data_IF_044691824448
#
_entry.id   IF_044691824448
#
_cell.length_a   1.000
_cell.length_b   1.000
_cell.length_c   1.000
_cell.angle_alpha   90.00
_cell.angle_beta   90.00
_cell.angle_gamma   90.00
#
_symmetry.space_group_name_H-M   'P 1'
#
loop_
_entity.id
_entity.type
_entity.pdbx_description
1 polymer ?
#
# COMPACT_ATOMS: atom_id res chain seq x y z
N UNK A 1 -6.73 19.78 17.80
CA UNK A 1 -6.03 18.87 18.10
C UNK A 1 -6.41 17.27 16.66
N UNK A 2 -5.22 17.41 16.09
CA UNK A 2 -5.66 16.39 15.25
C UNK A 2 -5.71 14.74 15.88
N UNK A 3 -6.40 14.23 15.27
CA UNK A 3 -5.90 13.43 15.82
C UNK A 3 -5.83 12.40 14.69
N UNK A 4 -4.67 11.63 14.80
CA UNK A 4 -4.33 11.00 13.54
C UNK A 4 -4.78 9.52 13.20
N UNK A 5 -5.84 9.26 12.94
CA UNK A 5 -6.76 8.03 12.20
C UNK A 5 -5.38 7.58 11.35
N UNK A 6 -6.43 6.29 11.50
CA UNK A 6 -5.00 5.58 10.51
C UNK A 6 -5.01 5.81 9.22
N UNK A 7 -4.02 5.27 8.39
CA UNK A 7 -3.95 5.90 6.76
C UNK A 7 -4.32 4.40 5.84
N UNK A 8 -4.98 5.20 5.36
CA UNK A 8 -5.35 3.49 4.17
C UNK A 8 -4.28 3.47 2.92
N UNK A 9 -3.89 2.05 2.81
CA UNK A 9 -2.82 1.94 1.88
C UNK A 9 -4.09 0.86 0.67
N UNK A 10 -3.46 1.32 -0.46
CA UNK A 10 -4.28 0.58 -1.42
C UNK A 10 -2.64 -0.16 -2.17
N UNK A 11 -3.10 -1.76 -2.50
CA UNK A 11 -1.91 -2.02 -3.59
C UNK A 11 -1.46 -1.66 -4.70
N UNK A 12 -2.81 -1.10 -5.25
CA UNK A 12 -2.14 -0.16 -6.83
C UNK A 12 -1.65 0.95 -6.36
N UNK A 13 -1.07 1.46 -4.95
CA UNK A 13 -0.22 2.78 -4.87
C UNK A 13 0.88 2.50 -5.27
N UNK A 14 1.17 0.92 -5.05
CA UNK A 14 2.57 0.82 -5.34
C UNK A 14 2.97 0.11 -6.75
N UNK A 15 2.00 0.28 -7.39
CA UNK A 15 1.79 -0.63 -9.21
C UNK A 15 2.41 0.03 -10.08
N UNK A 16 3.72 -0.34 -10.37
CA UNK A 16 4.44 -0.20 -11.76
C UNK A 16 3.85 0.69 -12.74
N UNK A 17 2.89 -0.83 -13.06
CA UNK A 17 2.27 -0.36 -14.29
C UNK A 17 1.23 0.97 -14.32
N UNK A 18 0.50 1.35 -13.37
CA UNK A 18 0.08 2.16 -13.82
C UNK A 18 1.13 4.18 -13.11
N UNK A 19 -0.28 4.87 -14.28
CA UNK A 19 0.64 6.07 -13.94
C UNK A 19 0.23 6.88 -13.03
N UNK A 20 0.28 8.05 -12.66
CA UNK A 20 -0.04 8.69 -11.26
C UNK A 20 -1.15 9.26 -10.94
N UNK A 21 -1.35 8.98 -12.67
CA UNK A 21 -2.98 9.51 -12.74
C UNK A 21 -4.07 8.49 -12.68
N UNK A 22 -3.21 7.21 -12.62
CA UNK A 22 -4.27 5.91 -12.71
C UNK A 22 -4.12 5.03 -11.03
N UNK A 23 -3.63 6.00 -10.09
CA UNK A 23 -3.61 5.48 -9.18
C UNK A 23 -1.72 5.52 -8.04
N UNK A 24 -0.72 5.22 -9.06
CA UNK A 24 0.34 5.27 -8.22
C UNK A 24 0.95 6.47 -7.48
N UNK A 25 1.48 6.10 -6.23
CA UNK A 25 1.81 7.37 -5.72
C UNK A 25 2.92 6.93 -5.27
N UNK A 26 3.73 6.06 -5.72
CA UNK A 26 4.92 6.39 -5.22
C UNK A 26 6.01 6.40 -6.49
N UNK A 27 7.21 6.93 -6.52
CA UNK A 27 7.89 6.77 -8.04
C UNK A 27 7.67 5.96 -8.76
N UNK A 28 8.17 6.18 -9.74
CA UNK A 28 8.29 4.19 -10.54
C UNK A 28 9.46 4.26 -9.88
N UNK A 29 10.69 4.34 -10.12
CA UNK A 29 11.82 3.55 -9.33
C UNK A 29 11.25 2.69 -7.50
N UNK A 30 10.30 3.09 -6.78
CA UNK A 30 10.01 2.32 -5.75
C UNK A 30 8.92 1.26 -5.73
N UNK A 31 8.08 1.69 -7.05
CA UNK A 31 7.05 0.64 -7.53
C UNK A 31 7.31 -0.82 -7.88
N UNK A 32 6.93 -1.85 -7.79
CA UNK A 32 7.02 -2.53 -8.10
C UNK A 32 5.89 -3.49 -9.02
N UNK A 33 5.82 -4.28 -9.78
CA UNK A 33 4.86 -4.86 -10.86
C UNK A 33 3.65 -6.04 -10.09
N UNK A 34 2.53 -5.78 -10.23
CA UNK A 34 1.56 -6.76 -9.52
C UNK A 34 1.69 -6.77 -8.13
N UNK A 35 1.35 -6.05 -7.66
CA UNK A 35 1.55 -5.51 -6.04
C UNK A 35 0.62 -6.41 -5.52
N UNK A 36 0.13 -7.08 -4.69
CA UNK A 36 -0.58 -7.80 -3.74
C UNK A 36 -0.83 -7.21 -2.63
N UNK A 37 -2.08 -7.66 -2.33
CA UNK A 37 -2.81 -7.49 -0.79
C UNK A 37 -1.38 -7.88 0.52
N UNK A 38 -1.03 -9.48 0.02
CA UNK A 38 0.03 -9.46 0.76
C UNK A 38 0.98 -9.36 1.07
N UNK A 39 1.35 -8.60 -0.22
CA UNK A 39 3.25 -8.01 -0.51
C UNK A 39 2.70 -6.79 0.60
N UNK A 40 2.10 -5.88 0.91
CA UNK A 40 1.80 -4.50 1.52
C UNK A 40 1.93 -5.32 3.06
N UNK A 41 1.05 -6.26 3.12
CA UNK A 41 1.04 -6.84 4.56
C UNK A 41 2.45 -7.37 4.91
N UNK A 42 3.05 -8.06 4.45
CA UNK A 42 4.43 -8.37 4.34
C UNK A 42 5.23 -7.27 4.69
N UNK A 43 5.11 -6.63 4.24
CA UNK A 43 6.03 -5.13 4.07
C UNK A 43 5.69 -4.33 5.46
N UNK A 44 4.66 -4.28 6.00
CA UNK A 44 3.69 -3.78 7.01
C UNK A 44 4.77 -4.29 8.36
N UNK A 45 4.36 -6.11 8.18
CA UNK A 45 5.08 -7.02 9.38
C UNK A 45 6.70 -6.54 9.26
N UNK A 46 7.80 -6.58 8.17
CA UNK A 46 8.92 -6.07 8.36
C UNK A 46 9.02 -4.90 8.98
N UNK A 47 8.37 -3.63 8.60
CA UNK A 47 8.40 -2.31 9.63
C UNK A 47 8.23 -2.47 10.80
N UNK A 48 7.97 -3.54 11.40
CA UNK A 48 6.54 -3.57 12.47
C UNK A 48 6.14 -2.59 13.03
N UNK A 49 5.00 -2.32 11.87
CA UNK A 49 3.84 -1.55 12.05
C UNK A 49 2.44 -2.24 12.15
N UNK A 50 1.20 -1.58 13.00
CA UNK A 50 0.39 -1.84 13.22
C UNK A 50 -0.65 -1.63 11.94
N UNK A 51 -1.18 -2.94 12.01
CA UNK A 51 -2.54 -2.59 10.26
C UNK A 51 -3.25 -3.42 10.76
N UNK A 52 -4.57 -3.27 9.68
CA UNK A 52 -5.84 -4.08 10.05
C UNK A 52 -6.25 -4.27 8.32
N UNK A 53 -6.36 -5.48 8.60
CA UNK A 53 -6.69 -5.78 6.73
C UNK A 53 -8.32 -5.63 6.61
N UNK A 54 -8.27 -5.14 5.38
CA UNK A 54 -10.08 -4.85 4.91
C UNK A 54 -10.40 -5.22 3.43
N UNK A 55 -11.00 -6.57 3.78
CA UNK A 55 -11.05 -7.25 2.17
C UNK A 55 -12.28 -6.84 1.64
N UNK A 56 -12.31 -5.40 1.01
CA UNK A 56 -13.66 -5.58 -0.03
C UNK A 56 -13.73 -5.99 -1.08
N UNK A 57 -14.94 -6.50 -1.33
CA UNK A 57 -15.42 -6.79 -3.12
C UNK A 57 -15.85 -5.83 -3.49
N UNK A 58 -15.96 -5.47 -4.56
CA UNK A 58 -16.81 -4.39 -5.20
C UNK A 58 -17.08 -4.88 -6.60
N UNK A 59 -18.42 -5.01 -6.83
CA UNK A 59 -19.09 -6.02 -7.82
C UNK A 59 -18.39 -4.98 -9.31
N UNK A 60 -18.25 -3.92 -9.32
CA UNK A 60 -18.15 -2.80 -10.38
C UNK A 60 -16.73 -3.07 -10.73
N UNK A 61 -15.66 -3.47 -10.07
CA UNK A 61 -14.69 -3.52 -10.77
C UNK A 61 -13.53 -5.37 -10.51
N UNK A 62 -14.52 -6.01 -11.19
CA UNK A 62 -14.35 -7.46 -10.63
C UNK A 62 -13.45 -8.20 -11.03
N UNK A 63 -12.48 -7.53 -11.60
CA UNK A 63 -11.11 -7.39 -12.02
C UNK A 63 -10.01 -7.02 -11.29
N UNK A 64 -10.53 -6.37 -10.12
CA UNK A 64 -9.67 -5.55 -9.67
C UNK A 64 -10.30 -5.85 -8.07
N UNK A 65 -9.77 -7.16 -7.51
CA UNK A 65 -10.22 -7.20 -6.36
C UNK A 65 -9.13 -7.28 -5.31
N UNK A 66 -9.03 -6.00 -4.74
CA UNK A 66 -8.32 -5.52 -3.90
C UNK A 66 -8.74 -5.20 -2.95
N UNK A 67 -8.42 -5.79 -1.60
CA UNK A 67 -8.81 -4.74 -0.86
C UNK A 67 -7.89 -3.77 -0.05
N UNK A 68 -7.94 -3.30 0.97
CA UNK A 68 -6.96 -2.26 1.88
C UNK A 68 -6.47 -2.77 2.97
N UNK A 69 -5.29 -1.82 3.30
CA UNK A 69 -4.81 -1.92 4.46
C UNK A 69 -5.00 -0.63 5.38
N UNK A 70 -5.63 -0.60 7.29
CA UNK A 70 -5.37 0.73 7.72
C UNK A 70 -4.07 0.51 8.38
N UNK A 71 -3.38 1.32 8.28
CA UNK A 71 -1.84 1.23 8.91
C UNK A 71 -2.21 2.33 10.57
N UNK A 72 -1.48 2.27 11.33
CA UNK A 72 -1.19 3.33 12.35
C UNK A 72 -0.23 3.93 11.92
N UNK A 73 -0.04 4.98 11.83
CA UNK A 73 1.26 5.22 11.41
C UNK A 73 1.49 6.81 11.86
N UNK A 74 2.72 7.40 12.25
CA UNK A 74 2.39 9.11 12.49
C UNK A 74 3.44 9.78 11.79
N UNK A 75 3.71 9.46 10.59
CA UNK A 75 4.25 10.53 9.88
C UNK A 75 3.51 10.64 8.39
N UNK A 76 4.08 11.34 7.57
CA UNK A 76 3.46 11.76 6.63
C UNK A 76 2.81 10.50 5.95
N UNK A 77 2.05 10.34 5.22
CA UNK A 77 1.60 9.31 4.07
C UNK A 77 2.52 9.01 3.01
N UNK A 78 3.10 9.96 2.25
CA UNK A 78 4.09 10.01 1.51
C UNK A 78 5.62 9.05 2.08
N UNK A 79 5.89 9.16 3.03
CA UNK A 79 6.64 8.88 3.87
C UNK A 79 6.56 7.50 4.01
N UNK A 80 5.48 7.02 4.97
CA UNK A 80 4.92 5.70 5.03
C UNK A 80 4.46 5.13 3.35
N UNK A 81 4.16 6.04 2.48
CA UNK A 81 4.43 4.72 1.52
C UNK A 81 5.66 4.62 0.46
N UNK A 82 6.60 5.52 1.16
CA UNK A 82 7.82 5.20 0.35
C UNK A 82 8.56 3.69 0.90
N UNK A 83 8.36 3.63 2.39
CA UNK A 83 8.37 2.82 3.44
C UNK A 83 7.98 1.47 3.25
N UNK A 84 6.87 1.54 2.78
CA UNK A 84 6.44 0.15 2.71
C UNK A 84 6.76 -0.24 1.05
N UNK A 85 6.77 0.89 0.29
CA UNK A 85 7.75 0.35 -1.09
C UNK A 85 9.28 -0.13 -1.07
N UNK A 86 9.75 0.64 -0.13
CA UNK A 86 11.32 -0.37 -0.06
C UNK A 86 10.91 -1.72 0.03
N UNK A 87 10.04 -1.81 0.95
CA UNK A 87 9.97 -3.23 2.12
C UNK A 87 9.40 -4.05 1.23
N UNK A 88 8.39 -4.13 0.08
CA UNK A 88 7.95 -4.63 -0.64
C UNK A 88 8.99 -5.06 -1.43
N UNK A 89 9.83 -3.91 -2.05
CA UNK A 89 10.79 -4.79 -2.59
C UNK A 89 11.96 -5.67 -2.06
N UNK A 90 12.32 -5.56 -0.97
CA UNK A 90 12.90 -6.07 -0.48
C UNK A 90 12.32 -7.95 -0.57
N UNK A 91 11.09 -7.60 -0.07
CA UNK A 91 10.63 -9.07 -0.07
C UNK A 91 10.64 -9.99 -1.08
N UNK A 92 10.76 -9.11 -2.41
CA UNK A 92 10.65 -9.54 -3.29
C UNK A 92 11.70 -10.24 -4.12
N UNK A 93 12.55 -9.81 -3.07
CA UNK A 93 14.21 -10.57 -3.95
C UNK A 93 14.44 -12.02 -3.64
#
# INVERSE_FOLDING_TARGET
>A
MPRKGPKIIYPSYFDSRLSRSEGRRVPRSLAVRKPTLQDVVSALRYLSLEYEVEEKHRPSRWYRFEGRVKVVYQGSKEELLKKVAEAIRRSRK
#
